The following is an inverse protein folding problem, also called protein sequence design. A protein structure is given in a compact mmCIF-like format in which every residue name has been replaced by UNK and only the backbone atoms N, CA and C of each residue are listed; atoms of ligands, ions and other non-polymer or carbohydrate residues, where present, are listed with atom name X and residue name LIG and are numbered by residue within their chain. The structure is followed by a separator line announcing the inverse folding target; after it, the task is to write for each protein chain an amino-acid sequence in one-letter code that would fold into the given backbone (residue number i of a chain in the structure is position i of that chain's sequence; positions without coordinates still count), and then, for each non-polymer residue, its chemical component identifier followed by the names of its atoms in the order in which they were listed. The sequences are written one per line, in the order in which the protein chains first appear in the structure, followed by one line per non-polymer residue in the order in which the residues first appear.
data_IF_276468831431
#
_entry.id   IF_276468831431
#
_cell.length_a   1.000
_cell.length_b   1.000
_cell.length_c   1.000
_cell.angle_alpha   90.00
_cell.angle_beta   90.00
_cell.angle_gamma   90.00
#
_symmetry.space_group_name_H-M   'P 1'
#
loop_
_entity.id
_entity.type
_entity.pdbx_description
1 polymer ?
#
# COMPACT_ATOMS: atom_id res chain seq x y z
N UNK A 1 4.87 -19.39 6.03
CA UNK A 1 5.66 -18.62 6.91
C UNK A 1 6.55 -19.57 7.93
N UNK A 2 7.68 -19.66 7.76
CA UNK A 2 8.33 -20.88 8.66
C UNK A 2 8.80 -19.83 10.22
N UNK A 3 8.41 -20.20 11.13
CA UNK A 3 8.94 -19.90 11.91
C UNK A 3 10.02 -20.79 12.88
N UNK A 4 11.66 -20.24 13.43
CA UNK A 4 12.86 -20.25 13.44
C UNK A 4 12.82 -21.15 14.81
N UNK A 5 13.31 -22.21 15.24
CA UNK A 5 13.32 -22.52 16.96
C UNK A 5 14.60 -21.52 17.27
N UNK A 6 14.03 -21.30 18.70
CA UNK A 6 14.60 -20.02 19.42
C UNK A 6 13.79 -18.77 19.58
N UNK A 7 12.26 -18.91 18.83
CA UNK A 7 11.55 -17.04 18.98
C UNK A 7 11.30 -17.39 20.87
N UNK A 8 11.39 -18.24 21.20
CA UNK A 8 10.80 -18.22 22.90
C UNK A 8 9.18 -18.59 23.36
N UNK A 9 8.79 -18.38 24.30
CA UNK A 9 7.54 -18.97 24.15
C UNK A 9 6.18 -18.11 23.98
N UNK A 10 6.61 -16.83 24.54
CA UNK A 10 5.09 -15.32 24.12
C UNK A 10 5.71 -14.91 22.77
N UNK A 11 4.82 -15.45 21.81
CA UNK A 11 4.62 -14.75 20.26
C UNK A 11 3.59 -14.99 19.58
N UNK A 12 3.00 -14.60 18.96
CA UNK A 12 2.19 -14.45 17.92
C UNK A 12 2.38 -14.08 16.15
N UNK A 13 1.62 -15.12 15.55
CA UNK A 13 2.11 -15.23 14.04
C UNK A 13 0.44 -14.48 14.00
N UNK A 14 -0.10 -13.56 13.09
CA UNK A 14 -1.34 -13.43 12.60
C UNK A 14 -1.40 -12.58 11.60
N UNK A 15 -2.00 -12.61 10.26
CA UNK A 15 -2.59 -11.64 9.39
C UNK A 15 -3.02 -10.07 10.09
N UNK A 16 -2.68 -8.97 9.10
CA UNK A 16 -2.73 -7.55 9.10
C UNK A 16 -3.66 -7.36 8.20
N UNK A 17 -5.04 -6.85 8.34
CA UNK A 17 -5.42 -6.07 7.27
C UNK A 17 -6.19 -4.78 7.79
N UNK A 18 -6.07 -3.75 6.84
CA UNK A 18 -6.35 -2.46 7.21
C UNK A 18 -7.77 -1.91 7.57
N UNK A 19 -8.74 -2.62 6.63
CA UNK A 19 -10.34 -2.42 6.79
C UNK A 19 -10.21 -2.93 8.16
N UNK A 20 -10.44 -4.14 8.38
CA UNK A 20 -10.73 -4.43 9.80
C UNK A 20 -10.16 -3.93 10.93
N UNK A 21 -8.97 -3.70 10.77
CA UNK A 21 -8.54 -2.40 11.14
C UNK A 21 -9.40 -1.16 11.84
N UNK A 22 -9.23 -1.01 10.89
CA UNK A 22 -9.86 1.18 10.99
C UNK A 22 -11.44 0.56 11.68
N UNK A 23 -12.03 -0.58 11.36
CA UNK A 23 -13.43 -1.19 11.92
C UNK A 23 -13.80 -0.90 13.03
N UNK A 24 -12.03 -2.04 13.97
CA UNK A 24 -11.83 -2.16 15.10
C UNK A 24 -11.45 -0.70 15.83
N UNK A 25 -10.57 0.39 15.29
CA UNK A 25 -9.82 1.54 15.79
C UNK A 25 -11.21 2.54 16.00
N UNK A 26 -12.41 2.07 15.37
CA UNK A 26 -13.23 3.17 15.83
C UNK A 26 -13.49 4.53 14.81
N UNK A 27 -14.65 5.45 14.68
CA UNK A 27 -14.44 6.47 14.00
C UNK A 27 -13.47 8.08 14.33
N UNK A 28 -13.29 7.66 15.57
CA UNK A 28 -12.70 9.03 16.02
C UNK A 28 -11.41 8.49 15.43
N UNK A 29 -10.68 7.28 15.65
CA UNK A 29 -9.04 7.40 15.52
C UNK A 29 -9.13 7.13 14.08
N UNK A 30 -9.78 6.71 13.37
CA UNK A 30 -9.68 6.68 11.87
C UNK A 30 -9.89 8.03 11.42
N UNK A 31 -10.70 8.76 11.76
CA UNK A 31 -10.72 10.21 11.57
C UNK A 31 -9.39 11.03 11.74
N UNK A 32 -8.75 10.71 12.97
CA UNK A 32 -7.35 11.52 13.54
C UNK A 32 -6.35 10.71 12.61
N UNK A 33 -6.22 9.35 11.85
CA UNK A 33 -4.82 8.88 10.84
C UNK A 33 -5.10 9.62 9.65
N UNK A 34 -6.78 10.12 9.21
CA UNK A 34 -7.07 10.75 7.99
C UNK A 34 -6.60 12.07 8.06
N UNK A 35 -6.86 12.25 9.16
CA UNK A 35 -6.24 14.25 9.03
C UNK A 35 -4.91 14.41 8.84
N UNK A 36 -4.08 13.37 9.44
CA UNK A 36 -2.77 13.42 9.41
C UNK A 36 -2.50 13.03 7.96
N UNK A 37 -3.02 12.08 7.59
CA UNK A 37 -2.57 12.16 6.09
C UNK A 37 -2.67 13.56 5.17
N UNK A 38 -3.67 13.75 5.34
CA UNK A 38 -4.05 14.98 4.70
C UNK A 38 -3.10 16.19 5.34
N UNK A 39 -2.61 16.47 6.37
CA UNK A 39 -1.65 17.47 6.65
C UNK A 39 0.09 17.33 6.40
N UNK A 40 -0.07 15.94 6.29
CA UNK A 40 1.43 15.44 5.64
C UNK A 40 1.88 14.83 4.37
N UNK A 41 0.41 15.03 3.00
CA UNK A 41 0.39 14.74 1.95
C UNK A 41 1.31 14.45 1.71
N UNK A 42 2.51 15.99 1.23
CA UNK A 42 3.44 16.20 0.46
C UNK A 42 4.71 16.16 1.27
N UNK A 43 4.42 15.49 2.24
CA UNK A 43 5.34 15.27 3.36
C UNK A 43 5.86 14.09 3.42
N UNK A 44 5.41 13.32 4.86
CA UNK A 44 5.94 12.07 4.74
C UNK A 44 4.68 11.30 4.02
N UNK A 45 3.60 11.34 3.19
CA UNK A 45 2.79 10.43 2.87
C UNK A 45 3.15 10.45 1.54
N UNK A 46 4.25 11.52 0.94
CA UNK A 46 4.40 11.56 -0.50
C UNK A 46 4.63 10.52 -1.22
N UNK A 47 4.34 10.38 -2.25
CA UNK A 47 4.53 9.46 -3.44
C UNK A 47 4.77 9.33 -4.67
N UNK A 48 5.90 8.53 -4.89
CA UNK A 48 6.61 8.44 -6.41
C UNK A 48 6.28 7.64 -6.96
N UNK A 49 6.17 8.05 -8.34
CA UNK A 49 5.37 7.59 -9.12
C UNK A 49 6.51 7.21 -10.65
N UNK A 50 7.10 6.46 -11.51
CA UNK A 50 7.82 5.95 -12.34
C UNK A 50 7.08 6.72 -13.68
N UNK A 51 6.09 5.90 -13.73
CA UNK A 51 4.98 6.29 -15.27
C UNK A 51 3.93 6.44 -14.38
N UNK A 52 2.92 7.75 -15.32
CA UNK A 52 1.68 7.45 -15.61
C UNK A 52 1.02 7.11 -16.46
N UNK A 53 -0.23 5.86 -16.55
CA UNK A 53 -0.40 5.20 -17.89
C UNK A 53 -2.29 5.48 -17.67
N UNK A 54 -2.56 5.08 -19.02
CA UNK A 54 -4.21 5.13 -19.19
C UNK A 54 -4.24 3.64 -18.95
N UNK A 55 -5.69 3.38 -18.83
CA UNK A 55 -6.32 2.07 -18.77
C UNK A 55 -6.01 1.34 -20.02
N UNK A 56 -5.48 1.85 -21.38
CA UNK A 56 -5.56 1.04 -22.01
C UNK A 56 -3.96 0.21 -22.21
N UNK A 57 -3.14 1.35 -21.50
CA UNK A 57 -1.63 0.82 -21.32
C UNK A 57 -1.64 0.30 -20.36
N UNK A 58 -2.57 0.04 -19.48
CA UNK A 58 -2.77 -1.09 -18.06
C UNK A 58 -3.01 -2.57 -18.30
N UNK A 59 -3.21 -2.93 -19.65
CA UNK A 59 -3.09 -3.88 -20.57
C UNK A 59 -2.20 -4.23 -21.41
N UNK A 60 -1.50 -3.36 -21.69
CA UNK A 60 0.17 -3.60 -22.35
C UNK A 60 0.49 -4.60 -21.75
N UNK A 61 0.94 -5.76 -22.65
CA UNK A 61 1.54 -6.71 -21.78
C UNK A 61 2.86 -6.47 -20.87
N UNK A 62 3.97 -5.46 -21.55
CA UNK A 62 5.23 -5.19 -21.65
C UNK A 62 5.33 -4.50 -19.82
N UNK A 63 4.12 -3.40 -20.05
CA UNK A 63 3.51 -2.13 -18.57
C UNK A 63 3.47 -3.39 -17.77
N UNK A 64 2.34 -4.18 -18.25
CA UNK A 64 2.01 -5.17 -16.81
C UNK A 64 2.86 -5.94 -15.91
N UNK A 65 4.07 -6.89 -16.48
CA UNK A 65 4.68 -7.29 -16.21
C UNK A 65 5.94 -6.39 -15.71
N UNK A 66 6.29 -5.09 -16.18
CA UNK A 66 6.37 -4.09 -14.96
C UNK A 66 6.21 -3.91 -14.11
N UNK A 67 4.92 -3.07 -13.96
CA UNK A 67 4.55 -3.06 -12.55
C UNK A 67 4.06 -4.18 -11.74
N UNK A 68 3.46 -5.39 -11.93
CA UNK A 68 3.67 -6.45 -11.55
C UNK A 68 5.06 -7.39 -10.30
N UNK A 69 6.11 -6.80 -11.16
CA UNK A 69 7.27 -7.27 -10.36
C UNK A 69 7.58 -6.42 -9.09
N UNK A 70 6.97 -5.39 -8.85
CA UNK A 70 6.54 -4.85 -7.31
C UNK A 70 7.61 -4.28 -6.90
N UNK A 71 9.25 -4.21 -8.08
CA UNK A 71 10.21 -3.93 -7.52
C UNK A 71 10.38 -2.42 -6.63
N UNK A 72 11.23 -1.93 -6.32
CA UNK A 72 11.49 -0.70 -5.22
C UNK A 72 11.68 0.52 -6.24
N UNK A 73 10.45 1.44 -5.91
CA UNK A 73 10.70 2.49 -7.13
C UNK A 73 9.74 2.56 -8.30
N UNK A 74 9.10 1.32 -8.52
CA UNK A 74 8.42 0.95 -9.63
C UNK A 74 7.05 1.19 -9.47
N UNK A 75 6.72 2.07 -8.97
CA UNK A 75 5.11 2.29 -8.67
C UNK A 75 4.18 2.98 -9.60
N UNK A 76 3.29 2.37 -10.68
CA UNK A 76 3.01 3.37 -11.90
C UNK A 76 0.87 3.90 -11.22
N UNK A 77 1.36 5.28 -11.91
CA UNK A 77 -0.23 5.83 -11.79
C UNK A 77 -1.11 5.62 -12.79
N UNK A 78 -2.38 4.70 -12.72
CA UNK A 78 -3.57 4.59 -13.32
C UNK A 78 -4.29 6.33 -13.85
N UNK A 79 -4.24 6.49 -14.83
CA UNK A 79 -4.90 7.99 -15.20
C UNK A 79 -6.30 7.22 -16.43
N UNK A 80 -7.22 7.26 -15.74
CA UNK A 80 -8.69 6.55 -16.52
C UNK A 80 -8.39 7.42 -17.78
N UNK A 81 -8.75 8.81 -17.65
CA UNK A 81 -9.13 9.95 -18.47
C UNK A 81 -7.76 10.21 -19.47
N UNK A 82 -6.40 9.78 -19.75
CA UNK A 82 -5.50 10.14 -20.36
C UNK A 82 -5.89 8.99 -21.41
#
# INVERSE_FOLDING_TARGET
TTVPPGVGFAWNLSGYLLTPFLQKAGAEVRAKMRKRVMDELTTTFASHYTAEISLAEALDLDTLHAYNAKATGTKYLINPSK
#
